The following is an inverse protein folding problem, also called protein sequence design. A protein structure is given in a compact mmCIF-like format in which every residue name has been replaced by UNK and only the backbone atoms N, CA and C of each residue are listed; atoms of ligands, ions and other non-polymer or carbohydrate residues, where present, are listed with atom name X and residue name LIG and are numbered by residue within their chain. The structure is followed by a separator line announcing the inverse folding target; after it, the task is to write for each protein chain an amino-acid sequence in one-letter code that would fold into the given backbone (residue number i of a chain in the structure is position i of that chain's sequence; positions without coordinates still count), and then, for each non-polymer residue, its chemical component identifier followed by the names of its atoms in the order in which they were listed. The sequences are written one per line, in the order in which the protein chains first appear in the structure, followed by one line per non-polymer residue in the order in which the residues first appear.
data_IF_083753343391
#
_entry.id   IF_083753343391
#
_cell.length_a   1.000
_cell.length_b   1.000
_cell.length_c   1.000
_cell.angle_alpha   90.00
_cell.angle_beta   90.00
_cell.angle_gamma   90.00
#
_symmetry.space_group_name_H-M   'P 1'
#
loop_
_entity.id
_entity.type
_entity.pdbx_description
1 polymer ?
#
# COMPACT_ATOMS: atom_id res chain seq x y z
N UNK A 1 18.32 -11.09 13.54
CA UNK A 1 17.42 -12.05 14.02
C UNK A 1 16.28 -11.25 13.15
N UNK A 2 15.35 -11.68 12.73
CA UNK A 2 14.29 -11.47 11.92
C UNK A 2 12.74 -11.48 12.58
N UNK A 3 12.32 -10.55 12.63
CA UNK A 3 10.96 -10.52 13.70
C UNK A 3 10.04 -10.74 13.11
N UNK A 4 9.08 -11.82 13.67
CA UNK A 4 7.97 -12.28 13.12
C UNK A 4 6.96 -11.25 12.61
N UNK A 5 5.84 -11.54 11.75
CA UNK A 5 5.14 -10.47 11.17
C UNK A 5 4.15 -10.40 12.20
N UNK A 6 4.20 -11.09 13.56
CA UNK A 6 3.26 -10.55 14.46
C UNK A 6 4.25 -9.75 15.65
N UNK A 7 5.33 -9.76 15.65
CA UNK A 7 6.22 -8.33 16.60
C UNK A 7 5.78 -7.24 15.55
N UNK A 8 5.58 -6.98 14.62
CA UNK A 8 5.13 -5.82 13.83
C UNK A 8 4.42 -4.92 14.52
N UNK A 9 4.11 -3.95 15.17
CA UNK A 9 2.85 -2.84 15.73
C UNK A 9 2.27 -2.77 14.45
N UNK A 10 0.92 -2.85 14.36
CA UNK A 10 -0.10 -1.68 14.09
C UNK A 10 0.34 -0.62 14.15
N UNK A 11 0.43 0.65 13.31
CA UNK A 11 0.67 1.76 13.52
C UNK A 11 -0.93 2.72 12.94
N UNK A 12 -1.67 3.45 13.66
CA UNK A 12 -2.62 3.89 13.33
C UNK A 12 -2.43 5.51 12.29
N UNK A 13 -3.22 5.71 11.08
CA UNK A 13 -2.02 6.66 10.26
C UNK A 13 -3.63 7.33 9.97
N UNK A 14 -5.10 7.40 10.35
CA UNK A 14 -5.83 7.28 9.71
C UNK A 14 -7.28 7.36 10.58
N UNK A 15 -8.56 7.82 10.45
CA UNK A 15 -9.57 7.53 11.29
C UNK A 15 -10.42 7.21 10.11
N UNK A 16 -11.77 6.60 11.04
CA UNK A 16 -12.51 6.11 10.21
C UNK A 16 -13.78 7.36 9.64
N UNK A 17 -13.83 8.20 8.31
CA UNK A 17 -14.23 8.91 7.79
C UNK A 17 -13.09 9.81 6.85
N UNK A 18 -12.21 9.61 7.49
CA UNK A 18 -11.13 10.15 6.83
C UNK A 18 -11.33 9.98 4.98
N UNK A 19 -11.49 8.60 4.86
CA UNK A 19 -11.32 8.22 3.56
C UNK A 19 -12.64 7.86 2.65
N UNK A 20 -13.19 8.66 1.78
CA UNK A 20 -14.67 8.53 1.76
C UNK A 20 -14.03 7.27 0.65
N UNK A 21 -15.46 6.75 0.63
CA UNK A 21 -15.92 5.42 -0.14
C UNK A 21 -15.16 5.34 -1.67
N UNK A 22 -15.09 4.48 -2.21
CA UNK A 22 -14.22 4.15 -3.45
C UNK A 22 -12.85 5.20 -3.78
N UNK A 23 -12.21 5.68 -2.66
CA UNK A 23 -11.18 6.45 -2.71
C UNK A 23 -9.83 6.04 -2.01
N UNK A 24 -8.70 6.64 -2.03
CA UNK A 24 -7.34 6.32 -1.31
C UNK A 24 -7.04 7.54 -0.59
N UNK A 25 -6.29 6.88 0.12
CA UNK A 25 -5.06 8.35 1.13
C UNK A 25 -3.98 7.94 1.18
N UNK A 26 -2.75 8.83 1.13
CA UNK A 26 -1.33 8.00 1.35
C UNK A 26 -0.62 8.53 2.29
N UNK A 27 -0.34 7.94 2.98
CA UNK A 27 0.12 8.35 4.92
C UNK A 27 1.63 7.45 4.44
N UNK A 28 2.56 8.10 5.93
CA UNK A 28 3.77 7.42 5.96
C UNK A 28 3.32 6.54 7.07
N UNK A 29 3.76 5.09 6.85
CA UNK A 29 4.21 4.17 8.68
C UNK A 29 5.38 3.36 8.13
N UNK A 30 5.88 3.47 8.83
CA UNK A 30 7.06 2.37 9.06
C UNK A 30 8.22 2.74 7.83
N UNK A 31 8.43 4.18 8.18
CA UNK A 31 9.18 4.57 7.22
C UNK A 31 9.05 4.31 5.41
N UNK A 32 7.58 4.26 5.38
CA UNK A 32 7.46 3.44 3.94
C UNK A 32 5.99 4.42 3.67
N UNK A 33 5.59 4.81 2.00
CA UNK A 33 4.55 5.46 1.65
C UNK A 33 3.63 4.28 1.81
N UNK A 34 2.16 4.46 2.10
CA UNK A 34 1.01 3.53 2.32
C UNK A 34 0.16 3.98 1.72
N UNK A 35 -0.74 3.92 0.46
CA UNK A 35 -1.79 3.78 0.12
C UNK A 35 -2.88 3.09 0.75
N UNK A 36 -4.39 3.79 1.55
CA UNK A 36 -4.77 2.89 2.16
C UNK A 36 -5.99 3.62 1.25
N UNK A 37 -7.18 2.50 0.89
CA UNK A 37 -8.24 2.60 0.22
C UNK A 37 -9.67 1.94 0.84
N UNK A 38 -11.11 2.52 0.87
CA UNK A 38 -11.92 2.15 1.46
C UNK A 38 -12.74 1.65 0.06
N UNK A 39 -13.31 0.86 0.47
CA UNK A 39 -14.75 0.65 -0.82
C UNK A 39 -16.08 0.35 -0.15
N UNK A 40 -16.20 1.23 0.88
CA UNK A 40 -17.61 1.31 1.64
C UNK A 40 -17.69 0.63 2.45
N UNK A 41 -16.83 -0.12 2.55
CA UNK A 41 -17.06 -1.36 3.73
C UNK A 41 -15.56 -1.69 4.03
N UNK A 42 -15.06 -2.14 3.26
CA UNK A 42 -13.60 -2.70 4.15
C UNK A 42 -12.23 -1.74 3.32
N UNK A 43 -11.34 -1.57 4.78
CA UNK A 43 -10.16 -0.60 4.21
C UNK A 43 -9.25 -1.81 3.51
N UNK A 44 -8.39 -0.70 2.74
CA UNK A 44 -6.94 -2.32 2.36
C UNK A 44 -6.36 -1.16 2.33
N UNK A 45 -4.88 -1.68 2.27
CA UNK A 45 -3.50 -0.83 2.38
C UNK A 45 -2.91 -1.70 1.33
N UNK A 46 -1.77 -1.24 0.40
CA UNK A 46 -0.86 -1.52 -0.32
C UNK A 46 0.36 -0.59 -0.17
N UNK A 47 1.47 -0.69 -1.16
CA UNK A 47 2.26 0.08 -0.99
C UNK A 47 1.99 1.04 -1.91
N UNK A 48 2.35 2.48 -2.11
CA UNK A 48 1.75 3.89 -2.50
C UNK A 48 2.22 3.97 -3.68
N UNK A 49 4.05 3.29 -4.05
CA UNK A 49 4.31 3.65 -5.04
C UNK A 49 4.42 2.93 -6.22
N UNK A 50 3.93 3.25 -7.90
CA UNK A 50 3.97 2.32 -8.30
C UNK A 50 4.95 1.72 -9.25
N UNK A 51 5.51 0.82 -9.39
CA UNK A 51 6.70 -0.11 -9.31
C UNK A 51 6.98 0.32 -11.12
N UNK A 52 6.29 1.13 -11.62
CA UNK A 52 6.74 1.24 -13.13
C UNK A 52 7.23 2.83 -12.86
N UNK A 53 6.63 3.69 -12.69
CA UNK A 53 6.72 5.34 -12.45
C UNK A 53 7.09 5.84 -10.91
N UNK A 54 6.79 5.25 -9.88
CA UNK A 54 6.67 5.91 -8.94
C UNK A 54 5.89 6.79 -7.81
N UNK A 55 4.73 6.71 -9.13
CA UNK A 55 3.33 7.09 -8.95
C UNK A 55 2.70 7.17 -7.60
N UNK A 56 1.78 7.92 -7.37
CA UNK A 56 1.40 7.65 -6.17
C UNK A 56 0.01 6.72 -6.30
N UNK A 57 -0.04 5.30 -5.75
CA UNK A 57 -1.41 5.02 -6.01
C UNK A 57 -2.17 5.43 -5.91
N UNK A 58 -2.23 5.69 -4.10
CA UNK A 58 -3.23 6.34 -3.31
C UNK A 58 -4.27 7.48 -3.62
N UNK A 59 -3.76 8.37 -4.86
CA UNK A 59 -4.52 9.16 -5.43
C UNK A 59 -5.02 8.69 -7.36
N UNK A 60 -4.79 7.55 -7.27
CA UNK A 60 -5.46 6.91 -8.07
C UNK A 60 -7.30 6.03 -7.49
N UNK A 61 -8.09 6.38 -8.83
CA UNK A 61 -9.28 5.81 -8.69
C UNK A 61 -9.54 4.52 -8.42
N UNK A 62 -10.14 4.06 -7.26
CA UNK A 62 -10.55 2.41 -6.90
C UNK A 62 -11.88 2.26 -8.17
N UNK A 63 -12.36 0.88 -8.12
CA UNK A 63 -13.43 0.54 -8.55
C UNK A 63 -13.09 -0.82 -8.45
N UNK A 64 -14.25 -1.75 -8.06
CA UNK A 64 -13.99 -2.95 -7.89
C UNK A 64 -13.37 -3.62 -7.36
N UNK A 65 -12.62 -3.02 -6.36
CA UNK A 65 -10.98 -3.98 -5.92
C UNK A 65 -9.96 -3.47 -6.54
N UNK A 66 -9.93 -2.80 -7.75
CA UNK A 66 -8.90 -2.47 -8.30
C UNK A 66 -8.32 -0.95 -8.68
N UNK A 67 -7.34 -0.79 -8.25
CA UNK A 67 -6.71 0.94 -8.09
C UNK A 67 -5.72 0.39 -9.58
N UNK A 68 -6.39 2.22 -9.85
CA UNK A 68 -5.70 2.24 -11.33
C UNK A 68 -4.73 3.23 -11.13
N UNK A 69 -3.27 3.15 -11.67
CA UNK A 69 -2.13 4.14 -11.03
C UNK A 69 -2.43 5.37 -12.35
N UNK A 70 -2.69 6.73 -12.12
CA UNK A 70 -2.81 7.98 -12.28
C UNK A 70 -1.98 8.10 -13.67
N UNK A 71 -1.02 7.45 -13.36
CA UNK A 71 0.14 7.24 -14.92
C UNK A 71 0.04 6.21 -15.32
N UNK A 72 0.14 6.25 -16.78
CA UNK A 72 -0.21 5.12 -17.80
C UNK A 72 -1.62 3.92 -17.59
N UNK A 73 -2.33 4.14 -16.45
CA UNK A 73 -3.28 3.45 -16.13
C UNK A 73 -3.21 1.96 -15.47
N UNK A 74 -1.73 1.76 -15.37
CA UNK A 74 -1.60 0.57 -14.73
C UNK A 74 -2.10 -0.12 -13.32
N UNK A 75 -2.68 -1.08 -13.73
CA UNK A 75 -3.95 -1.74 -12.67
C UNK A 75 -3.52 -2.78 -11.33
N UNK A 76 -3.60 -1.98 -10.22
CA UNK A 76 -3.85 -3.28 -9.18
C UNK A 76 -4.88 -3.98 -8.29
N UNK A 77 -4.99 -4.87 -8.58
CA UNK A 77 -5.37 -5.45 -7.16
C UNK A 77 -5.14 -5.28 -6.07
N UNK A 78 -6.30 -4.75 -5.09
CA UNK A 78 -5.94 -4.42 -3.97
C UNK A 78 -5.52 -5.78 -2.95
N UNK A 79 -6.72 -7.10 -3.07
CA UNK A 79 -6.34 -8.05 -2.27
C UNK A 79 -5.24 -8.75 -2.16
N UNK A 80 -3.71 -8.65 -3.41
CA UNK A 80 -2.97 -9.11 -3.57
C UNK A 80 -1.42 -8.86 -4.17
N UNK A 81 -2.31 -7.09 -4.64
CA UNK A 81 -1.09 -6.26 -5.14
C UNK A 81 -0.54 -6.50 -6.39
N UNK A 82 -1.34 -7.41 -6.93
CA UNK A 82 -1.10 -7.92 -8.26
C UNK A 82 -1.54 -7.10 -9.84
N UNK A 83 -0.86 -6.80 -10.15
CA UNK A 83 -0.68 -6.20 -11.16
C UNK A 83 -1.31 -6.63 -12.42
N UNK A 84 -2.78 -6.63 -12.86
CA UNK A 84 -3.66 -7.00 -13.66
C UNK A 84 -3.11 -7.44 -15.04
N UNK A 85 -2.54 -6.84 -15.63
CA UNK A 85 -2.04 -7.70 -17.13
C UNK A 85 -0.87 -8.24 -17.16
N UNK A 86 -0.28 -8.47 -15.62
CA UNK A 86 0.78 -9.42 -15.39
C UNK A 86 0.96 -9.68 -13.90
N UNK A 87 0.06 -11.01 -13.44
CA UNK A 87 0.03 -11.05 -11.86
C UNK A 87 1.38 -11.24 -11.17
N UNK A 88 2.66 -11.45 -11.72
CA UNK A 88 3.46 -12.10 -11.55
C UNK A 88 4.71 -10.60 -10.78
N UNK A 89 4.16 -9.28 -11.37
CA UNK A 89 4.76 -8.30 -10.45
C UNK A 89 3.55 -7.67 -9.78
N UNK A 90 4.01 -7.07 -8.44
CA UNK A 90 3.33 -6.75 -7.73
C UNK A 90 3.79 -5.93 -6.69
N UNK A 91 2.81 -5.12 -5.71
CA UNK A 91 3.22 -4.59 -4.76
C UNK A 91 2.83 -4.59 -3.44
N UNK A 92 3.13 -4.53 -2.27
CA UNK A 92 3.12 -4.68 -1.19
C UNK A 92 1.94 -4.64 -0.67
N UNK A 93 1.01 -5.71 -0.03
CA UNK A 93 0.05 -5.47 0.54
C UNK A 93 0.40 -5.42 2.46
N UNK A 94 -0.56 -4.48 2.86
CA UNK A 94 -0.14 -4.63 4.10
C UNK A 94 -1.96 -4.61 5.03
N UNK A 95 -1.32 -5.23 6.11
CA UNK A 95 -2.62 -5.29 7.08
C UNK A 95 -3.40 -4.42 7.43
N UNK A 96 -4.72 -4.18 7.31
CA UNK A 96 -5.06 -3.21 8.24
C UNK A 96 -6.11 -3.55 9.07
N UNK A 97 -6.12 -2.91 9.92
CA UNK A 97 -7.47 -2.75 11.27
C UNK A 97 -7.87 -1.56 11.74
N UNK A 98 -8.88 -1.47 11.90
CA UNK A 98 -9.98 -0.51 12.76
C UNK A 98 -9.88 -0.95 14.29
N UNK A 99 -9.91 0.00 15.22
CA UNK A 99 -9.81 0.09 16.26
C UNK A 99 -10.99 0.97 16.90
N UNK A 100 -11.51 0.72 17.39
CA UNK A 100 -12.46 1.70 17.58
C UNK A 100 -12.98 2.88 16.07
N UNK A 101 -12.38 3.97 16.38
CA UNK A 101 -12.56 4.73 15.25
C UNK A 101 -11.27 5.23 14.15
N UNK A 102 -9.68 4.39 14.80
CA UNK A 102 -8.91 4.54 14.09
C UNK A 102 -8.40 3.55 13.47
N UNK A 103 -7.87 3.75 12.51
CA UNK A 103 -7.55 3.20 11.19
C UNK A 103 -6.18 3.13 11.44
N UNK A 104 -5.59 1.70 11.37
CA UNK A 104 -3.83 1.17 11.60
C UNK A 104 -3.64 0.06 10.76
N UNK A 105 -2.18 0.18 10.59
CA UNK A 105 -1.65 -0.90 9.67
C UNK A 105 -0.78 -0.88 9.82
N UNK A 106 -0.54 -2.78 9.49
CA UNK A 106 1.17 -3.36 10.29
C UNK A 106 2.05 -3.07 8.98
N UNK A 107 2.79 -2.31 8.78
CA UNK A 107 4.24 -2.08 7.91
C UNK A 107 5.44 -2.88 8.27
N UNK A 108 5.76 -3.79 7.80
CA UNK A 108 7.27 -4.29 7.79
C UNK A 108 8.01 -3.49 7.44
N UNK A 109 8.92 -3.44 8.29
CA UNK A 109 9.96 -2.48 7.75
C UNK A 109 10.36 -3.17 6.40
N UNK A 110 11.48 -1.91 5.18
CA UNK A 110 11.83 -2.31 4.36
C UNK A 110 13.24 -3.12 4.35
N UNK A 111 12.92 -4.75 4.06
CA UNK A 111 14.30 -5.08 3.82
C UNK A 111 15.58 -4.51 3.48
N UNK A 112 16.69 -4.37 4.52
CA UNK A 112 17.86 -3.87 3.63
C UNK A 112 17.84 -4.40 2.23
N UNK A 113 17.93 -3.97 1.60
CA UNK A 113 18.07 -4.59 0.44
C UNK A 113 19.56 -4.72 -0.04
N UNK A 114 20.11 -5.92 -0.17
CA UNK A 114 21.03 -6.10 -0.82
C UNK A 114 21.13 -5.52 -1.55
N UNK A 115 21.49 -4.52 -1.93
CA UNK A 115 21.97 -3.65 -3.08
C UNK A 115 22.81 -4.48 -3.64
N UNK A 116 23.41 -4.69 -4.60
CA UNK A 116 23.96 -5.24 -4.79
C UNK A 116 25.30 -3.88 -5.20
N UNK A 117 26.32 -4.12 -4.66
CA UNK A 117 26.79 -2.72 -4.06
C UNK A 117 26.47 -2.34 -5.30
N UNK A 118 26.22 -2.17 -6.00
CA UNK A 118 26.60 -1.28 -7.16
C UNK A 118 25.44 -0.53 -7.10
N UNK A 119 25.24 0.32 -6.86
CA UNK A 119 25.08 0.89 -7.18
C UNK A 119 24.63 1.48 -8.46
N UNK A 120 24.36 1.94 -8.37
CA UNK A 120 24.40 2.47 -9.12
C UNK A 120 24.63 3.19 -9.59
N UNK A 121 24.87 3.72 -9.91
CA UNK A 121 24.42 4.44 -10.37
C UNK A 121 24.75 4.56 -10.87
N UNK A 122 24.30 5.12 -11.14
CA UNK A 122 24.79 5.85 -11.64
C UNK A 122 24.32 6.23 -12.14
#
# INVERSE_FOLDING_TARGET
MTASPDDIPFTPVARVGDIPAGEGRTYEAGGRLVAVFFDGEHYSAIDDLCPHMGASLGTGPLRDGVVTCPWHAWRFRLCDGAWCDNPKLKVDVFEVRVVGDAIEVRVPPVKPVELPATSPKP
#
